data_IF_539527493826
#
_entry.id   IF_539527493826
#
_cell.length_a   1.000
_cell.length_b   1.000
_cell.length_c   1.000
_cell.angle_alpha   90.00
_cell.angle_beta   90.00
_cell.angle_gamma   90.00
#
_symmetry.space_group_name_H-M   'P 1'
#
loop_
_entity.id
_entity.type
_entity.pdbx_description
1 polymer ?
#
# COMPACT_ATOMS: atom_id res chain seq x y z
N UNK A 1 13.06 -13.06 4.51
CA UNK A 1 12.77 -11.65 4.98
C UNK A 1 12.03 -10.91 3.71
N UNK A 2 10.77 -11.29 3.76
CA UNK A 2 9.71 -10.84 2.43
C UNK A 2 10.44 -9.53 2.26
N UNK A 3 10.80 -7.89 2.44
CA UNK A 3 11.15 -6.93 2.37
C UNK A 3 12.27 -7.35 0.95
N UNK A 4 13.49 -7.65 1.37
CA UNK A 4 14.32 -7.88 0.37
C UNK A 4 13.99 -8.71 -0.78
N UNK A 5 12.84 -9.40 -0.82
CA UNK A 5 12.09 -10.63 -1.76
C UNK A 5 11.55 -9.79 -2.37
N UNK A 6 10.69 -8.75 -2.43
CA UNK A 6 9.81 -7.81 -3.06
C UNK A 6 10.73 -6.71 -3.27
N UNK A 7 11.89 -6.16 -2.89
CA UNK A 7 12.83 -5.18 -3.61
C UNK A 7 13.35 -6.19 -5.01
N UNK A 8 13.95 -7.58 -4.37
CA UNK A 8 14.04 -7.96 -5.57
C UNK A 8 13.31 -8.24 -7.13
N UNK A 9 12.29 -8.57 -6.36
CA UNK A 9 10.96 -8.57 -7.86
C UNK A 9 10.69 -7.19 -7.85
N UNK A 10 10.49 -6.04 -7.58
CA UNK A 10 10.36 -4.69 -8.56
C UNK A 10 11.44 -4.36 -8.75
N UNK A 11 13.45 -4.58 -8.35
CA UNK A 11 13.93 -3.82 -8.63
C UNK A 11 15.12 -4.95 -10.06
N UNK A 12 14.90 -6.24 -9.79
CA UNK A 12 16.21 -7.09 -10.53
C UNK A 12 14.96 -7.67 -11.40
N UNK A 13 13.71 -8.00 -11.07
CA UNK A 13 12.79 -8.76 -11.82
C UNK A 13 11.78 -8.10 -12.72
N UNK A 14 12.14 -6.73 -12.17
CA UNK A 14 10.79 -5.64 -13.14
C UNK A 14 9.37 -6.26 -13.08
N UNK A 15 9.18 -6.72 -12.11
CA UNK A 15 8.14 -7.14 -11.91
C UNK A 15 6.44 -5.71 -12.39
N UNK A 16 6.74 -4.74 -12.21
CA UNK A 16 6.55 -3.35 -12.44
C UNK A 16 6.84 -2.71 -13.52
N UNK A 17 7.92 -2.73 -14.37
CA UNK A 17 8.68 -2.55 -15.10
C UNK A 17 10.38 -2.29 -14.96
N UNK A 18 10.88 -1.25 -15.56
CA UNK A 18 12.00 -1.40 -14.97
C UNK A 18 12.54 -0.06 -14.35
N UNK A 19 12.87 -0.55 -13.07
CA UNK A 19 13.42 0.53 -12.36
C UNK A 19 14.67 1.33 -12.51
N UNK A 20 14.59 2.41 -12.80
CA UNK A 20 15.95 3.03 -12.72
C UNK A 20 16.55 3.84 -11.23
N UNK A 21 15.68 3.77 -9.96
CA UNK A 21 16.07 4.04 -8.69
C UNK A 21 15.11 3.85 -8.08
N UNK A 22 15.74 3.30 -6.69
CA UNK A 22 14.36 3.10 -5.73
C UNK A 22 15.26 3.84 -4.24
N UNK A 23 13.76 4.73 -3.41
CA UNK A 23 14.29 4.97 -1.97
C UNK A 23 13.07 4.08 -1.29
N UNK A 24 13.86 3.54 0.14
CA UNK A 24 13.12 3.37 1.03
C UNK A 24 13.58 3.36 2.42
N UNK A 25 12.33 3.47 3.42
CA UNK A 25 12.78 3.83 4.79
C UNK A 25 11.74 2.83 5.17
N UNK A 26 12.38 2.44 6.68
CA UNK A 26 11.89 1.30 7.41
C UNK A 26 11.05 2.17 8.73
N UNK A 27 9.56 2.54 8.85
CA UNK A 27 9.22 2.98 9.87
C UNK A 27 8.46 1.78 11.14
N UNK A 28 9.11 2.18 12.29
CA UNK A 28 8.42 1.15 13.06
C UNK A 28 7.23 1.57 13.66
N UNK A 29 6.14 0.63 12.82
CA UNK A 29 4.73 1.47 13.82
C UNK A 29 4.38 1.30 15.19
N UNK A 30 3.73 2.10 15.73
CA UNK A 30 3.76 1.78 17.63
C UNK A 30 3.13 0.80 17.70
N UNK A 31 2.82 -0.55 17.64
CA UNK A 31 3.14 -1.44 17.51
C UNK A 31 4.16 -2.71 17.43
N UNK A 32 5.25 -1.99 17.03
CA UNK A 32 6.57 -2.56 16.64
C UNK A 32 6.65 -3.52 15.60
N UNK A 33 5.54 -3.85 14.35
CA UNK A 33 6.06 -4.17 13.41
C UNK A 33 6.41 -3.52 12.28
N UNK A 34 7.37 -3.59 11.48
CA UNK A 34 8.13 -2.92 10.78
C UNK A 34 7.64 -2.68 9.21
N UNK A 35 6.99 -1.09 8.97
CA UNK A 35 6.45 -0.83 7.60
C UNK A 35 7.67 -0.12 6.97
N UNK A 36 7.83 -0.23 5.24
CA UNK A 36 8.23 -0.34 4.63
C UNK A 36 7.51 0.87 3.44
N UNK A 37 8.26 2.46 3.68
CA UNK A 37 7.72 3.10 2.84
C UNK A 37 8.79 2.93 1.23
N UNK A 38 8.07 2.70 0.03
CA UNK A 38 9.12 2.21 -1.06
C UNK A 38 8.74 3.61 -2.19
N UNK A 39 9.19 4.15 -2.45
CA UNK A 39 9.62 4.80 -3.89
C UNK A 39 10.00 4.31 -5.19
N UNK A 40 9.19 3.86 -5.78
CA UNK A 40 9.92 3.63 -7.36
C UNK A 40 10.22 4.13 -8.40
N UNK A 41 11.03 4.75 -8.61
CA UNK A 41 11.57 5.49 -10.36
C UNK A 41 11.95 5.08 -11.94
N UNK A 42 10.85 4.85 -12.44
CA UNK A 42 10.57 4.25 -13.39
C UNK A 42 11.89 4.80 -14.40
N UNK A 43 12.65 3.97 -15.11
CA UNK A 43 13.37 4.28 -16.63
C UNK A 43 12.45 4.28 -17.34
N UNK A 44 13.01 5.31 -18.31
CA UNK A 44 12.31 6.57 -19.40
C UNK A 44 11.48 5.56 -20.17
N UNK A 45 11.36 4.04 -20.51
CA UNK A 45 11.10 2.88 -21.16
C UNK A 45 9.95 2.67 -20.58
N UNK A 46 10.03 2.88 -19.58
CA UNK A 46 8.83 2.15 -18.53
C UNK A 46 8.23 3.11 -17.40
N UNK A 47 8.27 4.20 -18.02
CA UNK A 47 7.10 5.52 -17.32
C UNK A 47 5.95 4.89 -17.52
N UNK A 48 4.90 5.53 -16.89
CA UNK A 48 3.14 5.08 -17.11
C UNK A 48 2.73 6.90 -17.15
N UNK A 49 2.09 6.39 -18.56
CA UNK A 49 1.87 7.58 -19.23
C UNK A 49 0.44 7.78 -19.25
N UNK A 50 -0.40 6.58 -19.57
CA UNK A 50 -1.62 5.98 -19.83
C UNK A 50 -2.46 5.63 -18.17
N UNK A 51 -3.55 5.95 -18.53
CA UNK A 51 -4.91 4.83 -18.05
C UNK A 51 -4.97 3.36 -17.91
N UNK A 52 -4.81 3.10 -18.71
CA UNK A 52 -4.16 1.97 -19.50
C UNK A 52 -2.98 1.16 -18.56
N UNK A 53 -1.71 2.04 -18.63
CA UNK A 53 -0.72 1.83 -17.72
C UNK A 53 -1.10 1.65 -16.22
N UNK A 54 -1.60 2.32 -15.70
CA UNK A 54 -1.77 2.45 -14.36
C UNK A 54 -2.21 1.14 -14.17
N UNK A 55 -4.06 0.66 -14.66
CA UNK A 55 -4.85 -0.11 -14.89
C UNK A 55 -4.03 -2.10 -14.84
N UNK A 56 -2.81 -1.73 -15.78
CA UNK A 56 -2.27 -2.83 -15.34
C UNK A 56 -1.62 -3.05 -14.40
N UNK A 57 -0.75 -2.08 -13.67
CA UNK A 57 0.17 -2.53 -12.33
C UNK A 57 -1.24 -2.39 -11.10
N UNK A 58 -2.21 -1.02 -10.99
CA UNK A 58 -3.36 -0.85 -10.30
C UNK A 58 -4.43 -2.03 -9.85
N UNK A 59 -5.02 -2.65 -9.45
CA UNK A 59 -6.45 -3.04 -8.74
C UNK A 59 -6.71 -2.51 -7.22
N UNK A 60 -7.97 -1.93 -7.42
CA UNK A 60 -8.76 -1.20 -6.78
C UNK A 60 -9.80 -2.08 -6.34
N UNK A 61 -10.14 -3.06 -6.90
CA UNK A 61 -11.42 -4.05 -6.77
C UNK A 61 -11.42 -5.25 -5.95
N UNK A 62 -12.21 -6.26 -5.60
CA UNK A 62 -12.12 -7.50 -5.04
C UNK A 62 -11.64 -8.62 -6.38
N UNK A 63 -11.27 -9.10 -5.98
CA UNK A 63 -10.59 -10.05 -7.06
C UNK A 63 -11.94 -11.46 -7.48
N UNK A 64 -11.94 -11.82 -8.18
CA UNK A 64 -13.03 -13.00 -8.08
C UNK A 64 -13.23 -14.28 -7.82
N UNK A 65 -13.48 -14.39 -6.69
CA UNK A 65 -13.72 -15.97 -6.17
C UNK A 65 -13.39 -17.50 -7.15
N UNK A 66 -14.55 -17.46 -7.48
CA UNK A 66 -14.70 -18.75 -8.49
C UNK A 66 -13.40 -18.92 -9.31
N UNK A 67 -12.76 -17.52 -9.79
CA UNK A 67 -11.61 -17.47 -10.78
C UNK A 67 -10.18 -17.07 -10.29
N UNK A 68 -9.95 -16.59 -9.08
CA UNK A 68 -8.67 -16.07 -8.40
C UNK A 68 -9.27 -16.30 -6.50
N UNK A 69 -9.40 -17.46 -6.49
CA UNK A 69 -9.45 -17.43 -5.29
C UNK A 69 -8.59 -17.02 -3.74
N UNK A 70 -7.51 -17.82 -4.14
CA UNK A 70 -6.41 -17.28 -3.41
C UNK A 70 -5.87 -15.51 -3.41
N UNK A 71 -6.35 -14.87 -4.58
CA UNK A 71 -5.84 -13.35 -4.61
C UNK A 71 -7.39 -12.85 -3.74
N UNK A 72 -8.67 -13.33 -4.44
CA UNK A 72 -9.73 -12.86 -3.22
C UNK A 72 -9.47 -13.03 -1.61
N UNK A 73 -9.31 -14.28 -1.51
CA UNK A 73 -8.81 -14.20 0.20
C UNK A 73 -7.90 -13.69 0.78
N UNK A 74 -6.85 -13.06 -0.61
CA UNK A 74 -5.31 -12.15 0.40
C UNK A 74 -6.47 -10.93 0.41
N UNK A 75 -6.87 -10.26 -0.92
CA UNK A 75 -7.52 -9.19 -1.19
C UNK A 75 -8.73 -8.61 -0.14
N UNK A 76 -9.54 -9.52 0.22
CA UNK A 76 -10.65 -9.31 1.77
C UNK A 76 -9.71 -9.11 2.87
N UNK A 77 -8.88 -9.98 2.85
CA UNK A 77 -8.37 -10.11 4.45
C UNK A 77 -7.24 -8.88 4.67
N UNK A 78 -6.26 -8.59 3.46
CA UNK A 78 -5.26 -7.95 3.91
C UNK A 78 -5.21 -6.25 3.26
N UNK A 79 -6.45 -6.28 1.64
CA UNK A 79 -6.78 -5.10 1.16
C UNK A 79 -7.60 -4.39 1.57
N UNK A 80 -8.52 -4.81 2.59
CA UNK A 80 -9.38 -3.93 2.96
C UNK A 80 -9.35 -2.59 4.34
N UNK A 81 -10.25 -1.13 3.46
CA UNK A 81 -9.91 -0.68 4.76
C UNK A 81 -10.55 -1.11 5.99
N UNK A 82 -10.51 -0.86 6.78
CA UNK A 82 -11.19 -1.35 8.23
C UNK A 82 -12.59 -0.13 8.16
N UNK A 83 -13.08 -1.16 9.02
CA UNK A 83 -14.78 0.12 9.02
C UNK A 83 -14.53 0.71 9.76
N UNK A 84 -14.51 2.42 9.27
CA UNK A 84 -14.67 3.50 9.84
C UNK A 84 -16.13 4.67 8.92
N UNK A 85 -16.36 5.85 9.38
CA UNK A 85 -17.50 6.29 9.19
C UNK A 85 -18.30 6.40 10.08
N UNK A 86 -19.73 6.29 9.48
CA UNK A 86 -20.96 5.43 10.33
C UNK A 86 -20.58 4.25 10.83
N UNK A 87 -20.41 3.55 10.38
CA UNK A 87 -20.10 1.55 10.71
C UNK A 87 -19.18 1.70 12.04
N UNK A 88 -18.19 3.21 12.34
CA UNK A 88 -16.97 2.80 13.25
C UNK A 88 -16.60 4.31 13.02
N UNK A 89 -16.94 5.01 14.21
CA UNK A 89 -16.81 6.57 14.53
C UNK A 89 -15.69 7.07 15.05
N UNK A 90 -14.97 5.74 15.87
CA UNK A 90 -13.74 5.88 16.67
C UNK A 90 -12.71 5.13 16.21
N UNK A 91 -12.67 5.07 14.61
CA UNK A 91 -12.08 4.62 13.97
C UNK A 91 -10.29 4.81 13.85
N UNK A 92 -9.23 4.65 14.18
CA UNK A 92 -8.02 5.80 13.99
C UNK A 92 -8.07 6.55 12.56
N UNK A 93 -8.40 6.09 11.70
CA UNK A 93 -8.39 7.24 10.75
C UNK A 93 -9.77 8.41 10.54
N UNK A 94 -10.60 8.33 11.67
CA UNK A 94 -11.47 9.41 11.77
C UNK A 94 -10.86 10.36 12.65
N UNK A 95 -11.25 11.83 12.00
CA UNK A 95 -10.98 13.09 12.82
C UNK A 95 -11.51 14.35 12.00
N UNK A 96 -12.27 14.91 13.14
CA UNK A 96 -13.29 15.93 13.15
C UNK A 96 -14.59 14.98 12.23
N UNK A 97 -15.14 14.12 12.31
CA UNK A 97 -16.05 13.48 11.77
C UNK A 97 -15.87 12.76 10.43
N UNK A 98 -14.74 12.67 9.89
CA UNK A 98 -14.59 12.56 8.70
C UNK A 98 -12.93 11.47 8.52
N UNK A 99 -13.54 10.65 7.62
CA UNK A 99 -12.07 9.35 6.98
C UNK A 99 -11.18 10.29 6.61
N UNK A 100 -9.79 10.66 7.24
CA UNK A 100 -8.60 10.97 6.65
C UNK A 100 -8.41 10.18 5.31
N UNK A 101 -8.76 9.36 5.16
CA UNK A 101 -8.00 8.40 3.67
C UNK A 101 -9.65 8.24 2.78
N UNK A 102 -10.71 9.28 3.31
CA UNK A 102 -11.78 9.41 2.29
C UNK A 102 -12.17 8.75 1.87
N UNK A 103 -12.83 7.42 2.68
CA UNK A 103 -13.46 6.34 2.47
C UNK A 103 -15.01 6.79 3.36
N UNK A 104 -15.72 6.42 2.70
CA UNK A 104 -16.15 5.63 1.48
C UNK A 104 -15.66 5.85 0.18
N UNK A 105 -15.35 5.55 -1.11
CA UNK A 105 -14.70 6.21 -1.97
C UNK A 105 -15.88 5.80 -2.94
N UNK A 106 -15.66 6.74 -4.26
CA UNK A 106 -16.68 6.55 -4.87
C UNK A 106 -16.91 5.26 -5.96
N UNK A 107 -17.73 5.34 -6.45
CA UNK A 107 -17.52 4.13 -7.05
C UNK A 107 -17.34 4.64 -9.55
N UNK A 108 -16.82 3.93 -9.66
CA UNK A 108 -15.81 4.67 -10.87
C UNK A 108 -15.72 3.72 -11.63
N UNK A 109 -15.94 3.56 -12.75
CA UNK A 109 -16.02 2.70 -13.87
C UNK A 109 -14.50 2.99 -14.78
N UNK A 110 -14.02 3.81 -14.93
CA UNK A 110 -12.56 3.79 -15.70
C UNK A 110 -11.80 4.53 -14.71
N UNK A 111 -10.46 4.82 -14.83
CA UNK A 111 -9.38 5.28 -13.45
C UNK A 111 -9.01 6.93 -14.05
N UNK A 112 -9.46 7.48 -13.54
CA UNK A 112 -9.77 8.92 -13.89
C UNK A 112 -7.83 9.68 -13.12
N UNK A 113 -7.26 10.93 -13.91
CA UNK A 113 -6.06 11.58 -13.55
C UNK A 113 -7.08 12.72 -12.72
N UNK A 114 -6.62 12.76 -11.33
CA UNK A 114 -6.68 14.13 -10.72
C UNK A 114 -6.18 15.18 -10.87
N UNK A 115 -6.43 16.25 -9.94
CA UNK A 115 -5.70 17.35 -10.25
C UNK A 115 -4.76 17.30 -9.02
N UNK A 116 -4.92 16.49 -8.20
CA UNK A 116 -4.46 16.43 -6.68
C UNK A 116 -3.04 15.80 -6.99
N UNK A 117 -3.06 15.28 -8.22
CA UNK A 117 -1.60 14.28 -8.56
C UNK A 117 -2.18 13.00 -8.17
N UNK A 118 -2.85 12.16 -7.56
CA UNK A 118 -2.97 10.93 -7.38
C UNK A 118 -4.37 10.42 -8.48
N UNK A 119 -4.47 9.39 -9.29
CA UNK A 119 -5.73 8.73 -10.09
C UNK A 119 -6.59 8.00 -8.77
N UNK A 120 -7.84 8.51 -9.63
CA UNK A 120 -9.23 8.10 -9.00
C UNK A 120 -9.33 6.79 -9.46
N UNK A 121 -8.96 5.49 -8.74
CA UNK A 121 -8.76 4.31 -9.70
C UNK A 121 -10.65 3.63 -9.89
N UNK A 122 -10.40 2.99 -11.08
CA UNK A 122 -11.34 1.99 -11.45
C UNK A 122 -12.07 1.44 -9.85
N UNK A 123 -13.31 1.30 -9.64
CA UNK A 123 -13.79 0.73 -8.59
C UNK A 123 -15.37 0.61 -9.33
N UNK A 124 -15.66 -0.74 -10.00
CA UNK A 124 -16.75 -0.39 -10.75
C UNK A 124 -17.88 -1.16 -9.53
N UNK A 125 -18.58 -0.56 -9.59
CA UNK A 125 -20.44 -1.54 -9.22
C UNK A 125 -20.79 -2.82 -9.89
N UNK A 126 -20.22 -3.65 -9.30
CA UNK A 126 -20.15 -4.98 -9.77
C UNK A 126 -21.15 -6.01 -9.30
N UNK A 127 -21.73 -5.57 -8.07
CA UNK A 127 -22.59 -6.88 -7.02
C UNK A 127 -21.51 -7.10 -5.96
N UNK A 128 -20.09 -7.13 -6.54
CA UNK A 128 -19.69 -7.77 -5.43
C UNK A 128 -19.16 -7.49 -4.20
N UNK A 129 -19.19 -8.54 -3.18
CA UNK A 129 -19.61 -7.28 -1.70
C UNK A 129 -18.25 -9.01 -1.00
N UNK A 130 -17.55 -8.50 0.45
CA UNK A 130 -17.20 -9.40 1.69
C UNK A 130 -17.88 -9.12 2.36
N UNK A 131 -18.76 -10.04 3.46
CA UNK A 131 -19.29 -9.99 4.24
C UNK A 131 -18.46 -9.89 5.47
N UNK A 132 -18.23 -8.79 6.25
CA UNK A 132 -17.76 -8.74 7.76
C UNK A 132 -18.28 -8.68 9.10
N UNK A 133 -17.95 -9.21 9.95
CA UNK A 133 -18.51 -8.63 11.51
C UNK A 133 -20.16 -9.29 11.18
N UNK A 134 -20.54 -10.31 11.61
CA UNK A 134 -22.10 -10.60 11.24
C UNK A 134 -22.90 -10.05 10.50
N UNK A 135 -23.02 -9.42 9.24
CA UNK A 135 -24.25 -8.63 8.56
C UNK A 135 -23.29 -7.57 7.27
N UNK A 136 -22.19 -7.37 8.00
CA UNK A 136 -21.83 -5.71 6.95
C UNK A 136 -21.09 -6.40 6.03
N UNK A 137 -21.83 -5.72 4.97
CA UNK A 137 -21.66 -5.93 3.21
C UNK A 137 -20.16 -4.74 2.76
N UNK A 138 -19.01 -5.16 2.58
CA UNK A 138 -18.33 -4.65 2.15
C UNK A 138 -17.84 -4.27 0.62
N UNK A 139 -18.56 -3.19 -0.31
CA UNK A 139 -18.19 -3.89 -1.71
C UNK A 139 -16.10 -3.49 -2.27
N UNK A 140 -16.15 -2.69 -3.60
CA UNK A 140 -14.99 -2.66 -3.78
C UNK A 140 -14.23 -1.05 -3.53
N UNK A 141 -15.59 -0.10 -3.49
CA UNK A 141 -15.64 1.06 -2.30
C UNK A 141 -14.73 1.16 -1.30
N UNK A 142 -14.40 -0.13 -0.09
CA UNK A 142 -13.48 -0.25 0.44
C UNK A 142 -12.26 -0.49 0.34
N UNK A 143 -12.23 -1.15 -1.08
CA UNK A 143 -10.69 -2.01 -1.12
C UNK A 143 -9.58 -0.80 -1.61
N UNK A 144 -8.86 -1.10 -0.90
CA UNK A 144 -7.11 -0.41 -1.13
C UNK A 144 -6.27 -0.58 -2.49
N UNK A 145 -6.03 0.17 -3.12
CA UNK A 145 -5.40 0.27 -4.57
C UNK A 145 -4.14 -0.75 -4.20
N UNK A 146 -3.77 -1.75 -5.35
CA UNK A 146 -2.77 -2.72 -4.74
C UNK A 146 -2.72 -3.38 -6.29
N UNK A 147 -1.35 -3.79 -6.36
CA UNK A 147 -0.83 -5.03 -7.16
C UNK A 147 -1.61 -6.35 -7.03
N UNK A 148 -2.31 -6.92 -7.84
CA UNK A 148 -3.36 -8.32 -7.08
C UNK A 148 -2.17 -9.76 -7.27
N UNK A 149 -1.30 -9.58 -8.21
CA UNK A 149 0.00 -10.65 -8.05
C UNK A 149 0.96 -10.68 -6.66
N UNK A 150 1.12 -9.07 -6.72
CA UNK A 150 2.53 -8.63 -5.72
C UNK A 150 1.57 -9.17 -4.24
N UNK A 151 -0.04 -8.77 -3.86
CA UNK A 151 -0.32 -9.32 -2.17
C UNK A 151 -0.85 -10.87 -1.87
N UNK A 152 -0.92 -10.92 -3.50
CA UNK A 152 -1.19 -12.52 -3.35
C UNK A 152 -0.05 -13.30 -3.11
N UNK A 153 1.10 -13.04 -3.87
CA UNK A 153 2.75 -14.26 -3.58
C UNK A 153 3.10 -13.02 -2.38
N UNK A 154 2.69 -12.65 -1.69
CA UNK A 154 3.01 -12.08 -0.42
C UNK A 154 2.38 -12.44 0.96
N UNK A 155 1.39 -12.85 0.05
CA UNK A 155 0.13 -12.64 1.66
C UNK A 155 0.22 -11.84 2.35
N UNK A 156 0.04 -10.34 1.83
CA UNK A 156 0.35 -9.13 2.95
C UNK A 156 -0.29 -7.98 2.00
N UNK A 157 -0.48 -6.61 3.37
CA UNK A 157 -0.91 -5.77 3.06
C UNK A 157 -0.22 -4.69 2.49
N UNK A 158 0.00 -4.45 0.45
CA UNK A 158 0.55 -4.24 -0.31
C UNK A 158 -0.14 -2.86 -0.90
N UNK A 159 -0.23 -1.66 -0.16
CA UNK A 159 -1.07 -0.68 -0.69
C UNK A 159 0.29 0.36 -1.85
N UNK A 160 -0.48 0.29 -3.31
CA UNK A 160 0.49 0.57 -3.98
C UNK A 160 -0.46 1.99 -4.76
N UNK A 161 0.32 2.99 -5.21
CA UNK A 161 -0.04 4.02 -5.52
C UNK A 161 0.37 4.93 -6.52
N UNK A 162 0.22 5.03 -8.02
CA UNK A 162 0.39 5.80 -8.74
C UNK A 162 0.98 7.38 -8.07
N UNK A 163 1.73 7.84 -8.12
CA UNK A 163 2.32 9.53 -7.92
C UNK A 163 3.31 10.25 -9.21
N UNK A 164 2.82 11.47 -9.39
CA UNK A 164 3.48 12.55 -10.00
C UNK A 164 4.64 12.79 -9.79
N UNK A 165 5.63 13.42 -10.01
CA UNK A 165 6.76 13.85 -9.41
C UNK A 165 6.42 14.93 -8.72
N UNK A 166 5.59 15.80 -8.48
CA UNK A 166 5.79 16.97 -7.20
C UNK A 166 5.39 16.07 -5.84
N UNK A 167 4.06 15.05 -6.18
CA UNK A 167 4.05 13.76 -4.90
C UNK A 167 4.78 13.24 -4.70
N UNK A 168 5.52 12.94 -5.31
CA UNK A 168 6.86 12.31 -5.04
C UNK A 168 8.00 12.77 -4.28
N UNK A 169 8.06 14.19 -4.24
CA UNK A 169 8.62 14.84 -3.28
C UNK A 169 8.01 15.26 -2.41
N UNK A 170 6.98 15.37 -2.10
CA UNK A 170 6.30 15.75 -0.84
C UNK A 170 5.94 14.09 -0.10
N UNK A 171 6.12 13.32 -0.67
CA UNK A 171 6.19 11.68 -0.55
C UNK A 171 7.59 11.38 0.11
N UNK A 172 8.69 11.90 -0.20
CA UNK A 172 9.72 11.93 0.23
C UNK A 172 10.23 12.93 1.53
N UNK A 173 9.56 14.09 1.71
CA UNK A 173 9.61 15.20 2.54
C UNK A 173 8.97 14.21 4.01
N UNK A 174 8.07 13.21 3.92
CA UNK A 174 7.01 12.92 4.56
C UNK A 174 7.25 11.39 5.71
N UNK A 175 8.22 10.96 4.48
CA UNK A 175 8.82 9.59 4.94
C UNK A 175 10.07 9.45 5.02
N UNK A 176 10.61 10.13 4.29
CA UNK A 176 12.56 9.68 3.65
C UNK A 176 13.57 10.77 5.33
N UNK A 177 12.76 11.99 4.98
CA UNK A 177 13.16 13.08 5.82
C UNK A 177 12.49 12.98 7.23
N UNK A 178 11.60 12.45 7.65
CA UNK A 178 10.93 12.43 9.05
C UNK A 178 11.55 12.38 10.36
N UNK A 179 13.23 11.89 10.10
CA UNK A 179 14.27 11.39 10.96
C UNK A 179 13.89 9.96 11.64
N UNK A 180 14.66 9.76 12.45
CA UNK A 180 15.17 8.43 12.82
C UNK A 180 13.61 8.21 14.07
N UNK A 181 12.62 7.75 13.97
CA UNK A 181 11.82 7.60 14.74
C UNK A 181 12.20 6.67 16.02
N UNK A 182 13.12 5.96 15.68
CA UNK A 182 14.36 4.70 16.52
C UNK A 182 15.46 4.71 16.38
N UNK A 183 16.14 4.60 18.25
CA UNK A 183 17.65 4.78 17.94
C UNK A 183 17.61 3.25 19.01
N UNK A 184 18.37 2.39 18.38
CA UNK A 184 18.96 0.96 19.52
C UNK A 184 20.07 1.47 19.76
N UNK A 185 20.16 1.33 21.11
CA UNK A 185 21.59 1.56 22.01
C UNK A 185 21.84 -0.16 22.39
N UNK A 186 23.37 -0.28 21.67
CA UNK A 186 23.49 -1.66 22.82
C UNK A 186 24.75 -1.37 23.80
N UNK A 187 25.06 -1.93 24.75
CA UNK A 187 25.20 -1.46 25.78
C UNK A 187 26.45 -2.70 26.13
N UNK A 188 27.68 -3.05 26.07
CA UNK A 188 28.62 -3.77 26.22
C UNK A 188 29.34 -3.41 27.87
N UNK A 189 28.89 -4.30 28.53
CA UNK A 189 30.06 -4.48 29.60
C UNK A 189 31.04 -4.33 28.92
N UNK A 190 32.27 -3.59 30.23
CA UNK A 190 33.60 -4.31 29.97
C UNK A 190 33.83 -5.14 30.24
N UNK A 191 34.69 -5.61 29.65
CA UNK A 191 35.71 -6.85 29.43
C UNK A 191 36.50 -7.11 30.76
N UNK A 192 36.57 -7.17 32.00
CA UNK A 192 37.32 -7.50 32.79
C UNK A 192 38.35 -8.40 32.57
N UNK A 193 39.04 -8.51 31.52
CA UNK A 193 39.91 -9.19 31.18
C UNK A 193 41.47 -8.64 32.29
N UNK A 194 41.41 -9.86 33.49
CA UNK A 194 42.39 -9.17 34.17
C UNK A 194 43.54 -10.21 33.38
N UNK A 195 44.76 -9.05 32.52
CA UNK A 195 45.98 -9.56 32.58
C UNK A 195 46.78 -9.15 34.05
N UNK A 196 48.08 -9.94 34.47
CA UNK A 196 48.26 -10.97 33.70
C UNK A 196 48.61 -11.75 35.33
#
# INVERSE_FOLDING_TARGET
MKLQELLKDLCKNHYLGKVATYIYVIEFQKRGLPHAHILLIFSQDSKLHSVKDYDSIISAELSDLAVYPLAYETVTSTMMHSLCGVLNPLAPCMKNGLCQKHYLKSFQSTTQKNSDGYPIYRKRDNGSFVEVRSGICLDNRWVIPHNVELVTKYDAHINIEICNSVLAIKYLYKYVYKGYDQATIALSQPDNSNEP
#
